data_IF_275343446611
#
_entry.id   IF_275343446611
#
_cell.length_a   1.000
_cell.length_b   1.000
_cell.length_c   1.000
_cell.angle_alpha   90.00
_cell.angle_beta   90.00
_cell.angle_gamma   90.00
#
_symmetry.space_group_name_H-M   'P 1'
#
loop_
_entity.id
_entity.type
_entity.pdbx_description
1 polymer ?
#
# COMPACT_ATOMS: atom_id res chain seq x y z
N UNK A 1 20.07 7.51 -18.47
CA UNK A 1 20.30 7.28 -17.30
C UNK A 1 18.43 6.43 -17.00
N UNK A 2 18.64 5.74 -16.61
CA UNK A 2 17.49 4.46 -15.87
C UNK A 2 16.84 5.24 -14.65
N UNK A 3 15.34 5.71 -15.01
CA UNK A 3 15.16 6.04 -13.66
C UNK A 3 14.70 5.05 -12.45
N UNK A 4 14.52 5.56 -11.61
CA UNK A 4 14.77 4.25 -10.28
C UNK A 4 13.09 3.59 -10.69
N UNK A 5 12.82 2.46 -10.70
CA UNK A 5 11.81 2.02 -11.08
C UNK A 5 10.90 1.22 -9.65
N UNK A 6 11.97 1.58 -8.58
CA UNK A 6 11.51 1.05 -7.51
C UNK A 6 10.37 2.08 -6.50
N UNK A 7 10.09 3.13 -6.63
CA UNK A 7 8.81 4.03 -5.69
C UNK A 7 7.70 3.68 -6.85
N UNK A 8 7.77 3.52 -8.07
CA UNK A 8 6.71 2.79 -9.18
C UNK A 8 6.27 1.56 -9.13
N UNK A 9 6.76 0.51 -8.55
CA UNK A 9 6.63 -0.67 -8.44
C UNK A 9 6.02 -0.34 -6.47
N UNK A 10 6.36 0.18 -5.94
CA UNK A 10 5.76 0.13 -4.68
C UNK A 10 4.69 1.32 -5.10
N UNK A 11 4.29 1.81 -5.01
CA UNK A 11 3.05 2.48 -5.64
C UNK A 11 2.16 1.67 -6.52
N UNK A 12 2.70 1.06 -7.16
CA UNK A 12 1.88 0.02 -7.98
C UNK A 12 1.28 -1.22 -7.67
N UNK A 13 2.08 -1.85 -6.85
CA UNK A 13 1.81 -2.79 -5.51
C UNK A 13 0.58 -2.14 -4.63
N UNK A 14 0.65 -0.95 -3.94
CA UNK A 14 -0.16 -0.25 -2.99
C UNK A 14 -1.49 0.15 -3.74
N UNK A 15 -1.17 0.52 -5.20
CA UNK A 15 -2.26 -0.03 -5.48
C UNK A 15 -3.71 -0.32 -5.99
N UNK A 16 -2.61 -1.62 -6.52
CA UNK A 16 -3.20 -2.95 -7.14
C UNK A 16 -3.94 -4.07 -5.52
N UNK A 17 -3.48 -3.54 -4.26
CA UNK A 17 -3.81 -4.25 -3.03
C UNK A 17 -5.63 -3.03 -2.80
N UNK A 18 -5.24 -1.45 -2.94
CA UNK A 18 -6.74 -1.35 -2.91
C UNK A 18 -7.67 -1.64 -3.87
N UNK A 19 -7.30 -1.65 -5.35
CA UNK A 19 -8.16 -1.48 -6.08
C UNK A 19 -8.87 -3.44 -6.36
N UNK A 20 -7.78 -4.21 -5.98
CA UNK A 20 -8.37 -5.76 -5.33
C UNK A 20 -9.31 -5.62 -4.09
N UNK A 21 -9.22 -5.13 -3.48
CA UNK A 21 -9.99 -4.76 -1.52
C UNK A 21 -11.54 -4.07 -2.63
N UNK A 22 -11.17 -2.94 -3.45
CA UNK A 22 -12.41 -2.53 -4.13
C UNK A 22 -13.07 -3.63 -5.33
N UNK A 23 -12.39 -4.40 -5.85
CA UNK A 23 -13.35 -5.27 -6.46
C UNK A 23 -14.27 -6.36 -5.81
N UNK A 24 -13.51 -6.92 -4.64
CA UNK A 24 -14.09 -7.69 -3.55
C UNK A 24 -15.44 -7.02 -2.87
N UNK A 25 -15.04 -5.73 -2.59
CA UNK A 25 -16.02 -4.83 -2.11
C UNK A 25 -17.63 -4.60 -3.00
N UNK A 26 -17.47 -4.42 -4.44
CA UNK A 26 -17.84 -4.35 -5.32
C UNK A 26 -19.06 -5.03 -5.90
N UNK A 27 -18.15 -6.56 -5.34
CA UNK A 27 -18.05 -8.02 -6.15
C UNK A 27 -19.69 -8.90 -4.90
N UNK A 28 -19.88 -7.91 -3.63
CA UNK A 28 -20.77 -8.49 -2.53
C UNK A 28 -19.98 -9.24 -1.49
N UNK A 29 -18.90 -9.20 -1.50
CA UNK A 29 -18.47 -10.10 -0.41
C UNK A 29 -18.07 -9.12 1.16
N UNK A 30 -18.56 -7.92 1.27
CA UNK A 30 -19.18 -6.95 2.33
C UNK A 30 -20.21 -7.41 2.55
N UNK A 31 -21.15 -7.95 1.94
CA UNK A 31 -22.90 -8.26 2.57
C UNK A 31 -22.39 -10.17 2.79
N UNK A 32 -21.29 -10.49 2.46
CA UNK A 32 -21.16 -11.97 3.16
C UNK A 32 -20.26 -11.92 4.29
N UNK A 33 -19.82 -11.26 4.56
CA UNK A 33 -18.80 -10.92 5.95
C UNK A 33 -18.86 -9.87 6.23
N UNK A 34 -18.95 -9.84 7.96
CA UNK A 34 -19.12 -8.40 8.49
C UNK A 34 -17.87 -8.20 9.01
N UNK A 35 -18.44 -6.29 8.21
CA UNK A 35 -16.87 -6.30 8.16
C UNK A 35 -16.72 -5.51 9.79
N UNK A 36 -17.17 -5.58 10.60
CA UNK A 36 -16.98 -5.20 11.87
C UNK A 36 -16.00 -6.43 12.78
N UNK A 37 -16.92 -7.78 12.64
CA UNK A 37 -15.91 -9.07 12.98
C UNK A 37 -15.44 -10.19 12.50
N UNK A 38 -15.27 -9.75 10.76
CA UNK A 38 -14.71 -10.56 9.89
C UNK A 38 -15.33 -12.44 10.16
N UNK A 39 -16.58 -12.24 10.61
CA UNK A 39 -17.17 -13.37 10.54
C UNK A 39 -18.11 -13.28 8.98
N UNK A 40 -18.16 -14.76 8.88
CA UNK A 40 -18.74 -14.95 7.65
C UNK A 40 -19.99 -15.05 7.69
N UNK A 41 -20.88 -14.91 6.88
CA UNK A 41 -22.62 -15.18 7.02
C UNK A 41 -22.81 -16.57 7.06
N UNK A 42 -24.17 -16.70 7.42
CA UNK A 42 -24.40 -18.35 7.47
C UNK A 42 -24.53 -18.84 5.86
N UNK A 43 -23.79 -19.88 6.14
CA UNK A 43 -23.66 -20.75 4.50
C UNK A 43 -22.77 -20.04 3.75
N UNK A 44 -22.11 -19.19 4.25
CA UNK A 44 -20.51 -18.32 3.14
C UNK A 44 -19.41 -19.37 3.64
N UNK A 45 -18.48 -19.77 2.73
CA UNK A 45 -17.05 -20.82 2.70
C UNK A 45 -16.37 -19.92 4.44
N UNK A 46 -16.07 -20.22 4.97
CA UNK A 46 -14.74 -19.51 6.37
C UNK A 46 -13.46 -18.99 5.31
N UNK A 47 -13.40 -20.02 4.25
CA UNK A 47 -12.60 -18.92 3.67
C UNK A 47 -12.38 -17.30 2.79
N UNK A 48 -13.59 -17.05 2.30
CA UNK A 48 -14.27 -16.30 1.89
C UNK A 48 -13.94 -15.00 2.98
N UNK A 49 -14.44 -15.27 4.26
CA UNK A 49 -14.10 -14.29 5.19
C UNK A 49 -12.74 -13.88 5.10
N UNK A 50 -12.10 -14.80 6.07
CA UNK A 50 -10.44 -14.73 5.63
C UNK A 50 -9.72 -14.02 4.64
N UNK A 51 -10.07 -14.48 3.31
CA UNK A 51 -9.70 -13.39 2.13
C UNK A 51 -9.95 -12.25 2.20
N UNK A 52 -11.39 -12.22 2.58
CA UNK A 52 -11.82 -10.37 2.65
C UNK A 52 -11.32 -9.37 3.59
N UNK A 53 -11.06 -10.46 4.86
CA UNK A 53 -10.48 -9.42 5.91
C UNK A 53 -9.43 -9.04 5.74
N UNK A 54 -8.13 -10.14 5.07
CA UNK A 54 -7.07 -10.23 4.57
C UNK A 54 -6.62 -8.91 3.47
N UNK A 55 -7.54 -8.87 2.39
CA UNK A 55 -7.77 -7.98 1.53
C UNK A 55 -8.06 -6.68 1.97
N UNK A 56 -8.99 -6.59 3.02
CA UNK A 56 -9.13 -5.36 3.77
C UNK A 56 -8.11 -4.69 4.55
N UNK A 57 -7.38 -5.55 5.37
CA UNK A 57 -6.00 -5.20 6.38
C UNK A 57 -5.00 -5.14 4.79
N UNK A 58 -4.94 -5.29 4.07
CA UNK A 58 -3.47 -5.21 3.42
C UNK A 58 -4.17 -3.53 2.49
N UNK A 59 -5.16 -3.45 2.18
CA UNK A 59 -6.02 -2.26 1.79
C UNK A 59 -5.68 -1.08 2.82
N UNK A 60 -5.82 -1.10 4.02
CA UNK A 60 -6.24 -0.22 4.92
C UNK A 60 -5.41 0.38 5.90
N UNK A 61 -3.94 -1.00 5.73
CA UNK A 61 -2.62 -1.03 6.47
C UNK A 61 -1.52 -0.52 5.17
N UNK A 62 -1.30 -1.60 4.52
CA UNK A 62 0.10 -2.18 4.09
C UNK A 62 0.12 -1.05 2.65
N UNK A 63 -1.48 -0.45 2.21
CA UNK A 63 -1.46 0.16 1.22
C UNK A 63 -0.76 1.40 0.95
N UNK A 64 -1.56 2.29 2.40
CA UNK A 64 -0.97 3.67 2.78
C UNK A 64 0.44 3.45 2.95
N UNK A 65 0.96 2.44 3.85
CA UNK A 65 2.27 2.54 3.63
C UNK A 65 3.56 2.31 2.82
N UNK A 66 3.00 1.91 1.95
CA UNK A 66 3.47 1.69 0.81
C UNK A 66 3.27 3.01 -0.46
N UNK A 67 2.33 3.24 -0.26
CA UNK A 67 2.25 4.81 -1.08
C UNK A 67 3.14 5.83 -0.47
N UNK A 68 3.01 5.65 0.98
CA UNK A 68 3.57 6.74 1.64
C UNK A 68 4.89 6.63 1.39
N UNK A 69 5.70 5.14 1.60
CA UNK A 69 6.92 5.17 1.31
C UNK A 69 7.40 4.95 -0.11
N UNK A 70 6.51 5.03 -0.79
CA UNK A 70 6.84 5.55 -2.55
C UNK A 70 6.84 7.68 -2.99
N UNK A 71 6.05 8.00 -2.07
CA UNK A 71 6.67 9.63 -1.46
C UNK A 71 7.24 10.02 -1.09
N UNK A 72 7.54 9.63 -0.07
CA UNK A 72 8.75 9.20 0.76
C UNK A 72 10.35 9.16 0.21
N UNK A 73 10.75 8.29 -0.72
CA UNK A 73 11.84 7.58 -1.09
C UNK A 73 12.47 8.71 -1.76
N UNK A 74 11.67 9.58 -3.26
CA UNK A 74 12.08 10.34 -4.17
C UNK A 74 11.97 11.80 -3.04
N UNK A 75 11.61 12.03 -1.84
CA UNK A 75 11.79 12.85 -1.28
C UNK A 75 13.72 12.91 -0.62
N UNK A 76 13.89 11.54 -0.01
CA UNK A 76 14.80 11.68 1.18
C UNK A 76 16.49 11.57 -0.57
N UNK A 77 16.13 11.27 -1.54
CA UNK A 77 16.78 10.57 -2.59
C UNK A 77 17.54 12.26 -3.14
N UNK A 78 16.55 12.97 -2.78
CA UNK A 78 16.66 14.69 -3.42
C UNK A 78 17.80 15.05 -1.86
N UNK A 79 17.65 15.06 -0.39
CA UNK A 79 18.21 15.68 0.63
C UNK A 79 19.58 15.89 0.30
N UNK A 80 20.56 14.74 -0.39
CA UNK A 80 22.14 14.92 -0.41
C UNK A 80 22.59 15.87 -1.80
N UNK A 81 21.41 16.43 -2.40
CA UNK A 81 21.76 17.40 -3.61
C UNK A 81 21.25 19.00 -2.59
N UNK A 82 20.69 19.00 -1.84
CA UNK A 82 20.68 20.31 -0.84
C UNK A 82 21.91 20.44 0.04
N UNK A 83 22.63 19.78 0.22
CA UNK A 83 23.68 20.07 0.82
C UNK A 83 24.66 19.64 0.11
N UNK A 84 24.90 21.52 -0.27
CA UNK A 84 26.04 21.86 -1.20
C UNK A 84 27.21 21.50 -0.62
N UNK A 85 28.14 21.54 -1.44
CA UNK A 85 29.67 21.07 -1.42
C UNK A 85 30.10 21.22 -0.07
N UNK A 86 30.82 20.22 0.49
CA UNK A 86 31.31 20.65 2.20
C UNK A 86 32.41 21.39 1.34
N UNK A 87 32.26 22.80 2.42
CA UNK A 87 32.95 23.91 2.84
C UNK A 87 34.22 23.14 2.97
N UNK A 88 35.10 23.06 2.05
CA UNK A 88 36.69 23.22 2.61
C UNK A 88 36.69 24.14 3.65
N UNK A 89 36.87 23.71 4.70
CA UNK A 89 37.66 24.92 5.56
C UNK A 89 39.05 25.33 5.46
N UNK A 90 38.66 26.27 4.93
CA UNK A 90 40.29 26.71 4.16
C UNK A 90 41.71 26.59 5.27
N UNK A 91 42.34 26.57 4.47
CA UNK A 91 44.01 26.25 4.44
C UNK A 91 44.13 27.32 5.39
#
# INVERSE_FOLDING_TARGET
MKRPAFPLATAGCGLALIALYAALDLSGWADAVSVLSGTPAPGVDPLTGLAYMTARLAAWIVAPILLLAAVLQPLLLRLPLLAGPPQELGS
#
